data_IF_575351868990
#
_entry.id   IF_575351868990
#
_cell.length_a   1.000
_cell.length_b   1.000
_cell.length_c   1.000
_cell.angle_alpha   90.00
_cell.angle_beta   90.00
_cell.angle_gamma   90.00
#
_symmetry.space_group_name_H-M   'P 1'
#
loop_
_entity.id
_entity.type
_entity.pdbx_description
1 polymer ?
#
# COMPACT_ATOMS: atom_id res chain seq x y z
N UNK A 1 -0.13 4.41 47.04
CA UNK A 1 -1.34 4.59 46.14
C UNK A 1 -1.39 5.11 44.75
N UNK A 2 -0.41 6.32 44.90
CA UNK A 2 -0.45 6.95 43.67
C UNK A 2 0.47 6.27 42.34
N UNK A 3 1.03 5.22 42.58
CA UNK A 3 2.25 4.39 41.84
C UNK A 3 1.12 3.55 40.65
N UNK A 4 0.22 3.09 41.26
CA UNK A 4 -0.69 2.15 40.28
C UNK A 4 -1.62 3.31 39.72
N UNK A 5 -2.24 4.12 39.74
CA UNK A 5 -2.77 4.77 38.96
C UNK A 5 -1.92 5.22 37.86
N UNK A 6 -0.39 6.29 38.23
CA UNK A 6 0.17 6.72 37.22
C UNK A 6 0.59 5.08 36.20
N UNK A 7 0.49 4.08 36.49
CA UNK A 7 1.14 3.04 35.85
C UNK A 7 0.00 2.46 34.77
N UNK A 8 -1.16 2.54 35.46
CA UNK A 8 -2.33 2.29 34.66
C UNK A 8 -2.63 3.65 33.76
N UNK A 9 -2.29 4.64 33.84
CA UNK A 9 -2.23 5.59 32.71
C UNK A 9 -1.51 5.28 31.56
N UNK A 10 0.00 4.99 31.95
CA UNK A 10 1.01 4.88 31.19
C UNK A 10 0.93 4.03 30.79
N UNK A 11 -0.01 2.72 30.79
CA UNK A 11 -0.22 1.86 30.11
C UNK A 11 -1.18 1.78 29.60
N UNK A 12 -1.60 2.42 29.14
CA UNK A 12 -2.91 2.78 28.68
C UNK A 12 -2.60 3.80 27.70
N UNK A 13 -2.00 4.96 27.62
CA UNK A 13 -1.03 5.50 26.64
C UNK A 13 -0.11 4.97 25.84
N UNK A 14 0.80 3.85 26.41
CA UNK A 14 1.54 3.53 25.29
C UNK A 14 1.07 2.06 24.68
N UNK A 15 -0.77 1.48 25.26
CA UNK A 15 -1.04 0.81 24.23
C UNK A 15 -1.86 1.92 22.92
N UNK A 16 -2.42 3.02 23.42
CA UNK A 16 -2.98 4.10 22.59
C UNK A 16 -1.82 3.96 21.24
N UNK A 17 -0.15 4.19 21.79
CA UNK A 17 0.87 4.44 20.56
C UNK A 17 0.90 3.43 19.42
N UNK A 18 0.86 2.11 20.62
CA UNK A 18 0.95 1.04 19.36
C UNK A 18 -0.41 0.78 18.91
N UNK A 19 -1.38 0.77 19.17
CA UNK A 19 -2.61 0.82 18.18
C UNK A 19 -2.29 2.22 16.95
N UNK A 20 -1.93 3.21 17.58
CA UNK A 20 -1.71 3.65 16.27
C UNK A 20 -0.52 3.50 14.95
N UNK A 21 0.67 2.29 15.59
CA UNK A 21 1.49 1.81 14.58
C UNK A 21 0.23 0.58 14.06
N UNK A 22 -0.69 1.21 13.85
CA UNK A 22 -1.59 0.12 13.15
C UNK A 22 -1.01 0.22 11.48
N UNK A 23 -0.80 -0.82 10.60
CA UNK A 23 -0.73 -1.62 9.71
C UNK A 23 -1.42 -0.71 9.06
N UNK A 24 -0.34 0.64 8.09
CA UNK A 24 -0.62 0.85 7.36
C UNK A 24 -1.91 0.71 5.78
N UNK A 25 -2.67 0.61 5.35
CA UNK A 25 -2.87 -0.46 4.38
C UNK A 25 -2.38 -0.28 3.18
N UNK A 26 -1.59 0.91 3.39
CA UNK A 26 -0.61 0.85 2.24
C UNK A 26 0.44 -0.08 2.08
N UNK A 27 1.36 -0.35 3.30
CA UNK A 27 2.29 -1.22 3.74
C UNK A 27 1.31 -2.40 3.76
N UNK A 28 0.26 -3.04 4.14
CA UNK A 28 -0.27 -4.06 3.78
C UNK A 28 -0.38 -4.89 2.44
N UNK A 29 -1.36 -3.25 1.41
CA UNK A 29 -0.92 -3.67 -0.05
C UNK A 29 0.79 -4.05 -0.32
N UNK A 30 1.43 -3.54 -0.02
CA UNK A 30 2.82 -3.35 -0.31
C UNK A 30 3.46 -4.57 0.56
N UNK A 31 3.32 -5.15 1.29
CA UNK A 31 3.55 -6.77 1.99
C UNK A 31 2.53 -7.73 1.24
N UNK A 32 1.49 -7.44 0.48
CA UNK A 32 0.96 -8.19 -0.40
C UNK A 32 1.82 -8.70 -1.97
N UNK A 33 1.77 -7.07 -1.63
CA UNK A 33 2.41 -7.45 -3.80
C UNK A 33 3.88 -7.63 -3.82
N UNK A 34 4.26 -7.72 -2.24
CA UNK A 34 5.96 -8.41 -2.56
C UNK A 34 5.84 -9.52 -2.03
N UNK A 35 5.06 -10.29 -1.65
CA UNK A 35 5.08 -11.38 -1.02
C UNK A 35 5.73 -12.43 -1.94
N UNK A 36 6.84 -13.35 -1.88
CA UNK A 36 7.83 -14.46 -2.38
C UNK A 36 6.65 -15.72 -3.41
N UNK A 37 5.85 -15.76 -2.40
CA UNK A 37 4.38 -16.74 -2.98
C UNK A 37 3.07 -16.03 -4.24
N UNK A 38 3.20 -14.77 -4.17
CA UNK A 38 2.22 -14.31 -4.91
C UNK A 38 2.99 -13.60 -6.54
N UNK A 39 4.18 -13.35 -6.16
CA UNK A 39 5.31 -12.76 -7.37
C UNK A 39 4.54 -13.17 -8.80
N UNK A 40 4.17 -14.15 -8.99
CA UNK A 40 3.51 -14.31 -10.39
C UNK A 40 2.41 -14.06 -11.05
N UNK A 41 1.19 -13.47 -9.80
CA UNK A 41 0.43 -12.65 -9.07
C UNK A 41 0.94 -10.88 -9.96
N UNK A 42 1.32 -11.07 -9.02
CA UNK A 42 2.01 -9.72 -8.71
C UNK A 42 2.87 -8.89 -9.84
N UNK A 43 3.59 -9.97 -10.83
CA UNK A 43 4.07 -9.54 -11.75
C UNK A 43 2.87 -8.71 -13.25
N UNK A 44 1.54 -10.21 -12.88
CA UNK A 44 0.79 -9.81 -14.04
C UNK A 44 0.24 -8.75 -13.74
N UNK A 45 -0.16 -8.24 -12.40
CA UNK A 45 -0.75 -7.05 -11.89
C UNK A 45 0.18 -5.32 -12.48
N UNK A 46 1.35 -5.97 -12.15
CA UNK A 46 2.59 -5.12 -12.69
C UNK A 46 2.32 -4.84 -14.58
N UNK A 47 2.60 -5.44 -15.08
CA UNK A 47 2.32 -5.96 -16.46
C UNK A 47 0.94 -5.29 -16.98
N UNK A 48 -0.27 -5.94 -16.40
CA UNK A 48 -1.33 -4.70 -16.81
C UNK A 48 -1.46 -3.57 -16.19
N UNK A 49 -1.36 -3.01 -15.56
CA UNK A 49 -1.28 -1.61 -15.17
C UNK A 49 0.19 -0.79 -16.26
N UNK A 50 1.34 -1.63 -16.35
CA UNK A 50 1.81 -0.86 -17.23
C UNK A 50 1.64 -0.85 -18.83
N UNK A 51 1.34 -1.80 -19.48
CA UNK A 51 0.51 -2.15 -20.44
C UNK A 51 -0.50 -0.99 -20.65
N UNK A 52 -1.21 -1.31 -19.69
CA UNK A 52 -2.70 -0.49 -19.97
C UNK A 52 -2.11 1.67 -19.81
N UNK A 53 -1.34 1.80 -19.05
CA UNK A 53 -0.76 3.17 -18.96
C UNK A 53 0.13 3.47 -20.12
N UNK A 54 1.07 2.53 -20.39
CA UNK A 54 1.44 2.97 -21.99
C UNK A 54 0.80 2.71 -23.33
N UNK A 55 -0.27 2.24 -22.71
CA UNK A 55 -1.42 2.48 -24.17
C UNK A 55 -2.37 3.39 -23.95
N UNK A 56 -2.57 4.25 -22.85
CA UNK A 56 -3.29 5.66 -22.40
C UNK A 56 -2.04 6.99 -23.01
N UNK A 57 -1.03 6.85 -22.49
CA UNK A 57 0.34 7.61 -22.96
C UNK A 57 -0.04 7.39 -24.28
N UNK A 58 0.27 6.21 -25.06
CA UNK A 58 0.47 6.36 -26.46
C UNK A 58 -0.51 6.84 -27.28
N UNK A 59 -1.44 6.73 -27.17
CA UNK A 59 -2.83 6.87 -27.55
C UNK A 59 -3.39 8.69 -27.72
N UNK A 60 -2.82 9.52 -26.61
CA UNK A 60 -2.83 10.49 -25.56
C UNK A 60 -1.68 11.55 -26.95
N UNK A 61 -0.37 10.53 -27.01
CA UNK A 61 0.39 11.38 -27.80
C UNK A 61 0.52 11.17 -29.34
N UNK A 62 -0.19 9.89 -29.77
CA UNK A 62 0.02 9.24 -30.94
C UNK A 62 -1.31 9.29 -31.66
N UNK A 63 -2.50 9.50 -31.32
CA UNK A 63 -3.40 9.34 -31.26
C UNK A 63 -4.26 9.55 -32.47
N UNK A 64 -3.59 10.81 -32.73
CA UNK A 64 -4.25 11.85 -34.12
C UNK A 64 -3.40 10.54 -35.34
N UNK A 65 -2.52 10.11 -35.16
CA UNK A 65 -1.77 9.48 -36.23
C UNK A 65 -2.31 8.13 -36.69
N UNK A 66 -3.13 7.81 -35.74
CA UNK A 66 -3.85 6.84 -35.99
C UNK A 66 -5.83 7.15 -36.19
N UNK A 67 -5.74 8.18 -36.36
CA UNK A 67 -7.06 8.75 -37.23
C UNK A 67 -7.06 9.02 -38.22
N UNK A 68 -6.09 8.40 -39.35
CA UNK A 68 -6.18 8.28 -40.36
C UNK A 68 -7.31 7.92 -41.38
#
# INVERSE_FOLDING_TARGET
>A
MRDFFTLYIKMDKRQLEQAEQKTSFVQAIKSELFSPEKRQGNLNIALSVSVFTGAIVFLRNWGELLAV
#
